data_IF_981845319173
#
_entry.id   IF_981845319173
#
_cell.length_a   1.000
_cell.length_b   1.000
_cell.length_c   1.000
_cell.angle_alpha   90.00
_cell.angle_beta   90.00
_cell.angle_gamma   90.00
#
_symmetry.space_group_name_H-M   'P 1'
#
loop_
_entity.id
_entity.type
_entity.pdbx_description
1 polymer ?
#
# COMPACT_ATOMS: atom_id res chain seq x y z
N UNK A 1 -20.07 9.52 -7.79
CA UNK A 1 -20.23 8.45 -8.15
C UNK A 1 -21.68 8.25 -8.84
N UNK A 2 -22.56 8.99 -8.29
CA UNK A 2 -23.84 8.28 -9.33
C UNK A 2 -23.82 8.68 -10.67
N UNK A 3 -22.99 9.63 -11.26
CA UNK A 3 -23.41 9.97 -12.17
C UNK A 3 -21.94 9.65 -12.58
N UNK A 4 -21.18 8.64 -12.50
CA UNK A 4 -19.94 8.29 -12.71
C UNK A 4 -20.49 6.76 -13.15
N UNK A 5 -21.14 6.37 -12.61
CA UNK A 5 -21.13 5.06 -12.44
C UNK A 5 -22.45 4.60 -12.79
N UNK A 6 -23.21 3.89 -13.97
CA UNK A 6 -24.76 3.46 -14.05
C UNK A 6 -25.08 2.46 -13.26
N UNK A 7 -26.42 2.48 -12.97
CA UNK A 7 -27.34 1.38 -11.96
C UNK A 7 -27.57 0.34 -12.12
N UNK A 8 -27.29 -0.08 -13.62
CA UNK A 8 -27.26 -1.71 -13.90
C UNK A 8 -25.63 -2.08 -13.82
N UNK A 9 -24.46 -1.29 -13.71
CA UNK A 9 -23.40 -1.77 -12.82
C UNK A 9 -23.25 -1.77 -11.85
N UNK A 10 -23.88 -0.82 -11.09
CA UNK A 10 -24.24 -1.23 -9.24
C UNK A 10 -25.39 -2.12 -9.02
N UNK A 11 -25.89 -2.67 -9.80
CA UNK A 11 -27.15 -4.02 -9.67
C UNK A 11 -26.12 -4.83 -10.16
N UNK A 12 -25.31 -5.29 -11.27
CA UNK A 12 -24.24 -6.41 -11.47
C UNK A 12 -23.47 -6.60 -10.73
N UNK A 13 -22.83 -5.25 -9.69
CA UNK A 13 -21.75 -5.39 -8.74
C UNK A 13 -22.57 -6.19 -7.77
N UNK A 14 -23.36 -5.82 -7.21
CA UNK A 14 -24.24 -6.23 -6.19
C UNK A 14 -24.74 -7.57 -6.27
N UNK A 15 -25.08 -8.03 -7.53
CA UNK A 15 -25.29 -9.80 -7.95
C UNK A 15 -23.70 -10.84 -7.63
N UNK A 16 -22.56 -9.78 -8.29
CA UNK A 16 -21.52 -10.65 -8.33
C UNK A 16 -20.92 -10.52 -6.67
N UNK A 17 -21.34 -9.71 -5.92
CA UNK A 17 -21.01 -9.75 -4.20
C UNK A 17 -21.90 -10.75 -3.46
N UNK A 18 -23.12 -11.15 -3.58
CA UNK A 18 -23.70 -12.23 -3.06
C UNK A 18 -23.73 -13.17 -3.47
N UNK A 19 -22.69 -13.62 -4.38
CA UNK A 19 -22.04 -15.36 -4.79
C UNK A 19 -21.26 -15.12 -3.51
N UNK A 20 -20.80 -14.97 -2.67
CA UNK A 20 -19.78 -14.93 -1.78
C UNK A 20 -18.58 -15.55 -1.72
N UNK A 21 -18.32 -15.07 -3.34
CA UNK A 21 -16.82 -15.64 -3.40
C UNK A 21 -15.37 -15.29 -2.65
N UNK A 22 -15.56 -16.45 -1.94
CA UNK A 22 -14.46 -16.10 -0.85
C UNK A 22 -12.86 -15.95 -1.33
N UNK A 23 -12.34 -14.46 -1.42
CA UNK A 23 -11.16 -14.31 -1.32
C UNK A 23 -10.04 -15.41 -0.49
N UNK A 24 -8.66 -15.27 -0.11
CA UNK A 24 -7.67 -15.74 0.39
C UNK A 24 -7.63 -15.27 1.34
N UNK A 25 -8.40 -13.46 1.73
CA UNK A 25 -7.99 -12.95 2.88
C UNK A 25 -9.67 -12.86 3.64
N UNK A 26 -10.40 -13.23 2.76
CA UNK A 26 -11.93 -13.37 3.65
C UNK A 26 -12.11 -14.48 4.29
N UNK A 27 -11.04 -15.68 4.30
CA UNK A 27 -11.15 -16.67 5.10
C UNK A 27 -10.47 -16.39 6.69
N UNK A 28 -10.17 -15.42 6.62
CA UNK A 28 -9.92 -14.43 7.88
C UNK A 28 -10.74 -13.97 8.62
N UNK A 29 -11.42 -13.30 8.11
CA UNK A 29 -12.80 -12.35 8.08
C UNK A 29 -13.58 -13.65 9.11
N UNK A 30 -14.17 -14.77 8.54
CA UNK A 30 -14.69 -16.05 8.97
C UNK A 30 -14.29 -16.55 10.27
N UNK A 31 -12.90 -16.58 10.43
CA UNK A 31 -12.38 -16.20 11.90
C UNK A 31 -12.62 -15.65 12.97
N UNK A 32 -13.74 -14.94 12.51
CA UNK A 32 -13.76 -14.03 13.93
C UNK A 32 -13.42 -14.15 15.17
N UNK A 33 -12.13 -13.87 15.35
CA UNK A 33 -11.44 -13.55 17.26
C UNK A 33 -11.86 -12.91 18.20
N UNK A 34 -12.46 -11.57 17.76
CA UNK A 34 -13.09 -10.29 18.31
C UNK A 34 -14.04 -10.84 19.84
N UNK A 35 -12.88 -10.38 20.64
CA UNK A 35 -13.78 -10.64 22.54
C UNK A 35 -14.26 -9.21 22.27
N UNK A 36 -15.88 -9.29 22.30
CA UNK A 36 -16.23 -8.21 21.59
C UNK A 36 -17.23 -7.60 23.32
N UNK A 37 -16.67 -8.47 24.62
CA UNK A 37 -17.36 -7.92 25.83
C UNK A 37 -16.48 -7.16 26.99
N UNK A 38 -16.92 -6.28 27.44
CA UNK A 38 -16.22 -5.59 28.79
C UNK A 38 -16.00 -3.86 28.22
N UNK A 39 -15.05 -3.95 28.99
CA UNK A 39 -14.10 -2.22 28.78
C UNK A 39 -12.90 -2.46 28.15
N UNK A 40 -12.32 -1.82 27.35
CA UNK A 40 -11.32 -1.90 26.37
C UNK A 40 -10.17 -2.34 26.53
N UNK A 41 -9.69 -1.71 27.91
CA UNK A 41 -8.45 -2.31 28.64
C UNK A 41 -8.48 -3.34 29.44
N UNK A 42 -10.02 -4.11 30.04
CA UNK A 42 -10.39 -5.54 30.12
C UNK A 42 -10.17 -6.48 29.46
N UNK A 43 -10.78 -5.91 28.07
CA UNK A 43 -10.61 -6.58 27.10
C UNK A 43 -9.35 -6.61 26.33
N UNK A 44 -8.16 -5.65 25.74
CA UNK A 44 -7.06 -6.06 25.69
C UNK A 44 -6.07 -6.49 26.01
N UNK A 45 -5.95 -6.59 27.95
CA UNK A 45 -5.42 -7.22 28.80
C UNK A 45 -6.07 -8.46 29.17
N UNK A 46 -7.17 -8.84 28.75
CA UNK A 46 -7.73 -10.56 28.96
C UNK A 46 -6.74 -11.35 28.60
N UNK A 47 -6.82 -12.76 29.12
CA UNK A 47 -6.37 -13.81 28.06
C UNK A 47 -6.73 -14.42 26.86
N UNK A 48 -8.03 -13.97 26.75
CA UNK A 48 -8.95 -14.04 24.95
C UNK A 48 -8.43 -13.19 24.44
N UNK A 49 -8.55 -11.41 24.83
CA UNK A 49 -7.95 -10.56 24.07
C UNK A 49 -6.26 -10.19 23.52
N UNK A 50 -5.67 -10.91 24.72
CA UNK A 50 -4.29 -11.36 23.79
C UNK A 50 -3.80 -11.66 22.77
N UNK A 51 -4.25 -13.22 23.18
CA UNK A 51 -4.73 -14.30 22.20
C UNK A 51 -5.33 -14.31 20.66
N UNK A 52 -6.57 -13.08 21.15
CA UNK A 52 -6.63 -12.62 19.81
C UNK A 52 -5.95 -11.71 18.65
N UNK A 53 -5.28 -11.01 19.77
CA UNK A 53 -4.10 -9.75 19.02
C UNK A 53 -2.75 -10.41 18.88
N UNK A 54 -2.26 -11.54 19.04
CA UNK A 54 -1.80 -12.68 18.76
C UNK A 54 -1.56 -13.24 17.30
N UNK A 55 -3.01 -13.57 17.13
CA UNK A 55 -3.52 -14.19 16.37
C UNK A 55 -3.77 -13.49 14.85
N UNK A 56 -4.15 -12.21 15.54
CA UNK A 56 -4.09 -11.65 14.01
C UNK A 56 -2.79 -10.60 13.59
N UNK A 57 -2.14 -10.24 14.75
CA UNK A 57 -0.74 -9.99 14.38
C UNK A 57 -0.23 -10.55 12.81
N UNK A 58 0.09 -12.63 13.87
CA UNK A 58 0.86 -13.70 12.90
C UNK A 58 -0.01 -13.57 11.48
N UNK A 59 -1.47 -13.83 11.74
CA UNK A 59 -2.62 -14.35 10.43
C UNK A 59 -1.91 -12.56 9.24
N UNK A 60 -2.04 -11.50 9.58
CA UNK A 60 -1.95 -10.42 8.98
C UNK A 60 -0.45 -10.46 8.24
N UNK A 61 0.09 -11.04 9.01
CA UNK A 61 2.27 -11.10 8.46
C UNK A 61 1.89 -11.93 7.39
N UNK A 62 1.43 -13.04 7.71
CA UNK A 62 1.22 -14.29 6.72
C UNK A 62 0.57 -14.31 5.67
N UNK A 63 0.00 -13.31 5.34
CA UNK A 63 -1.21 -13.08 4.52
C UNK A 63 -0.61 -11.93 3.71
N UNK A 64 0.45 -11.17 3.98
CA UNK A 64 1.27 -9.90 3.29
C UNK A 64 2.44 -9.89 2.94
N UNK A 65 3.26 -11.14 3.43
CA UNK A 65 4.76 -11.10 3.43
C UNK A 65 5.54 -11.58 1.88
N UNK A 66 4.47 -12.15 1.18
CA UNK A 66 4.73 -12.28 -0.07
C UNK A 66 4.72 -11.17 -0.89
N UNK A 67 4.24 -10.63 -1.24
CA UNK A 67 3.81 -9.39 -1.85
C UNK A 67 4.90 -8.01 -1.30
N UNK A 68 5.01 -8.08 0.09
CA UNK A 68 6.09 -7.16 1.08
C UNK A 68 7.46 -7.51 -0.04
N UNK A 69 7.97 -8.88 0.54
CA UNK A 69 8.99 -9.20 0.05
C UNK A 69 9.35 -9.00 -1.49
N UNK A 70 8.47 -9.28 -2.42
CA UNK A 70 8.47 -9.25 -4.23
C UNK A 70 8.28 -7.71 -4.22
N UNK A 71 8.20 -6.84 -3.67
CA UNK A 71 7.46 -5.75 -3.94
C UNK A 71 9.54 -4.93 -3.54
N UNK A 72 9.46 -5.09 -2.12
CA UNK A 72 11.05 -4.97 -2.20
C UNK A 72 12.08 -5.32 -2.66
N UNK A 73 11.91 -6.66 -3.48
CA UNK A 73 13.33 -6.95 -4.74
C UNK A 73 12.81 -6.21 -5.98
N UNK A 74 11.95 -6.53 -6.33
CA UNK A 74 11.80 -5.39 -7.32
C UNK A 74 11.85 -4.07 -7.36
N UNK A 75 11.53 -3.26 -6.07
CA UNK A 75 12.11 -1.77 -5.95
C UNK A 75 13.28 -1.76 -5.91
N UNK A 76 14.32 -3.08 -5.23
CA UNK A 76 15.70 -2.85 -5.17
C UNK A 76 16.40 -2.94 -6.46
N UNK A 77 15.85 -3.89 -7.43
CA UNK A 77 16.03 -4.48 -8.58
C UNK A 77 16.09 -2.83 -9.32
N UNK A 78 15.43 -2.42 -9.47
CA UNK A 78 14.80 -1.46 -10.28
C UNK A 78 15.67 -0.39 -9.89
N UNK A 79 15.78 -0.11 -8.87
CA UNK A 79 16.83 1.26 -7.54
C UNK A 79 18.45 0.79 -8.25
N UNK A 80 18.53 -0.33 -8.55
CA UNK A 80 20.31 -0.26 -8.63
C UNK A 80 20.23 -0.88 -10.40
N UNK A 81 19.27 -1.28 -11.16
CA UNK A 81 19.72 -1.54 -12.57
C UNK A 81 18.84 -0.64 -13.24
N UNK A 82 18.31 0.19 -13.13
CA UNK A 82 17.33 1.55 -13.65
C UNK A 82 18.59 2.65 -13.96
N UNK A 83 19.18 2.98 -15.18
CA UNK A 83 20.02 4.49 -14.93
C UNK A 83 18.85 5.41 -14.65
N UNK A 84 19.42 6.93 -14.09
CA UNK A 84 19.02 8.13 -13.58
C UNK A 84 18.49 8.51 -14.92
N UNK A 85 19.54 8.39 -15.99
CA UNK A 85 18.53 8.59 -17.39
C UNK A 85 17.65 8.19 -18.24
N UNK A 86 17.55 7.13 -17.58
CA UNK A 86 16.35 6.11 -18.20
C UNK A 86 15.32 6.87 -17.42
N UNK A 87 15.03 7.07 -16.05
CA UNK A 87 13.87 8.08 -15.72
C UNK A 87 13.77 9.18 -16.10
N UNK A 88 14.88 10.00 -15.93
CA UNK A 88 15.07 11.25 -17.13
C UNK A 88 14.37 11.84 -18.19
N UNK A 89 14.51 10.68 -19.01
CA UNK A 89 14.06 10.72 -20.42
C UNK A 89 12.22 10.49 -19.78
N UNK A 90 11.88 9.01 -19.32
CA UNK A 90 10.51 8.82 -19.25
C UNK A 90 9.53 10.12 -18.78
N UNK A 91 9.74 10.76 -17.77
CA UNK A 91 9.47 12.07 -17.33
C UNK A 91 9.68 13.27 -17.85
N UNK A 92 10.22 13.07 -19.21
CA UNK A 92 10.71 14.33 -19.83
C UNK A 92 11.16 15.95 -19.06
N UNK A 93 12.59 15.38 -18.32
CA UNK A 93 13.06 16.36 -17.78
C UNK A 93 13.66 17.59 -18.53
N UNK A 94 13.83 17.02 -19.86
CA UNK A 94 13.81 18.39 -20.35
C UNK A 94 12.89 19.66 -21.17
N UNK A 95 11.80 19.02 -20.29
CA UNK A 95 10.28 20.12 -20.86
C UNK A 95 10.01 19.80 -19.71
N UNK A 96 10.01 21.32 -19.01
CA UNK A 96 9.71 21.58 -17.61
C UNK A 96 7.94 21.73 -17.47
N UNK A 97 7.38 22.32 -18.55
CA UNK A 97 5.91 22.50 -18.64
C UNK A 97 5.04 20.97 -18.41
N UNK A 98 6.00 20.13 -20.21
CA UNK A 98 5.37 18.53 -20.10
C UNK A 98 5.55 18.05 -18.96
N UNK A 99 6.49 17.87 -17.64
CA UNK A 99 6.98 16.97 -16.75
C UNK A 99 6.01 17.57 -16.00
N UNK A 100 5.46 18.49 -15.78
CA UNK A 100 4.71 18.43 -14.61
C UNK A 100 2.95 17.86 -15.05
N UNK A 101 2.61 17.69 -16.48
CA UNK A 101 1.58 17.61 -16.63
C UNK A 101 1.60 15.53 -16.81
N UNK A 102 2.92 15.44 -17.46
CA UNK A 102 3.23 13.78 -17.36
C UNK A 102 3.50 13.00 -15.87
N UNK A 103 4.05 13.60 -15.69
CA UNK A 103 4.53 12.77 -13.80
C UNK A 103 3.60 12.51 -12.98
N UNK A 104 2.32 13.52 -12.82
CA UNK A 104 1.00 12.81 -12.37
C UNK A 104 0.09 11.79 -12.93
N UNK A 105 0.27 11.72 -14.19
CA UNK A 105 0.01 10.92 -15.49
C UNK A 105 0.58 9.78 -15.46
N UNK A 106 1.76 9.59 -15.17
CA UNK A 106 2.58 8.18 -15.17
C UNK A 106 3.43 7.87 -14.07
N UNK A 107 3.07 8.78 -12.77
CA UNK A 107 3.25 8.30 -11.56
C UNK A 107 2.68 6.91 -10.69
N UNK A 108 1.13 6.97 -11.47
CA UNK A 108 -0.17 6.09 -10.70
C UNK A 108 0.42 4.69 -11.14
N UNK A 109 0.88 4.75 -12.83
CA UNK A 109 1.00 3.62 -13.52
C UNK A 109 2.32 3.15 -13.28
N UNK A 110 3.61 3.39 -13.02
CA UNK A 110 4.76 3.39 -12.09
C UNK A 110 4.44 2.70 -11.04
N UNK A 111 3.62 3.16 -10.06
CA UNK A 111 3.51 2.59 -8.81
C UNK A 111 2.45 1.42 -8.98
N UNK A 112 1.58 0.90 -10.00
CA UNK A 112 1.15 -0.34 -10.58
C UNK A 112 1.97 -1.58 -10.43
N UNK A 113 3.01 -1.00 -11.66
CA UNK A 113 3.40 -2.21 -12.54
C UNK A 113 5.01 -2.57 -11.24
N UNK A 114 5.22 -1.32 -10.47
CA UNK A 114 6.25 -1.46 -9.46
C UNK A 114 5.54 -2.26 -8.48
N UNK A 115 4.76 -3.01 -8.24
CA UNK A 115 4.12 -3.18 -7.04
C UNK A 115 4.42 -3.17 -5.74
N UNK A 116 4.92 -1.89 -6.14
CA UNK A 116 5.17 -0.97 -4.83
C UNK A 116 3.61 -0.63 -3.53
N UNK A 117 4.10 -1.36 -2.52
CA UNK A 117 2.39 -0.98 -1.65
C UNK A 117 3.11 -0.07 -0.56
N UNK A 118 2.11 0.94 0.15
CA UNK A 118 2.36 1.89 1.36
C UNK A 118 3.64 1.99 2.17
N UNK A 119 4.40 0.71 2.13
CA UNK A 119 5.53 0.81 3.17
C UNK A 119 6.69 0.91 2.08
N UNK A 120 6.90 0.36 0.87
CA UNK A 120 7.99 0.34 -0.16
C UNK A 120 7.69 1.82 -0.95
N UNK A 121 6.37 2.27 -1.16
CA UNK A 121 6.06 3.47 -2.11
C UNK A 121 6.98 4.89 -1.81
N UNK A 122 7.52 4.88 -0.12
CA UNK A 122 7.87 6.14 -0.29
C UNK A 122 9.30 5.85 -0.69
N UNK A 123 10.31 4.74 -0.51
CA UNK A 123 11.76 4.59 -0.59
C UNK A 123 11.70 4.55 -2.39
N UNK A 124 11.04 3.97 -3.23
CA UNK A 124 10.51 4.07 -4.38
C UNK A 124 10.73 5.56 -5.34
N UNK A 125 9.31 6.41 -4.24
CA UNK A 125 9.50 7.51 -4.52
C UNK A 125 10.43 8.69 -4.40
N UNK A 126 11.21 8.33 -3.55
CA UNK A 126 12.49 9.12 -3.58
C UNK A 126 13.93 9.01 -4.42
N UNK A 127 13.72 7.69 -5.01
CA UNK A 127 14.48 7.00 -6.39
C UNK A 127 13.59 7.69 -7.54
N UNK A 128 12.15 7.92 -8.17
CA UNK A 128 11.59 8.83 -8.88
C UNK A 128 12.01 10.33 -8.95
N UNK A 129 12.15 11.04 -7.53
CA UNK A 129 12.61 12.15 -7.32
C UNK A 129 14.08 12.58 -7.90
N UNK A 130 14.36 11.60 -7.25
CA UNK A 130 15.88 11.84 -7.69
C UNK A 130 16.13 11.64 -9.15
N UNK A 131 15.14 10.97 -10.11
CA UNK A 131 15.13 10.44 -11.17
C UNK A 131 14.63 11.74 -12.14
N UNK A 132 13.78 12.65 -11.44
CA UNK A 132 13.49 14.07 -11.65
C UNK A 132 12.06 13.85 -12.17
N UNK A 133 11.50 13.01 -11.39
CA UNK A 133 10.02 13.22 -11.49
C UNK A 133 9.30 14.36 -10.84
N UNK A 134 7.84 15.14 -11.45
CA UNK A 134 7.33 16.01 -10.79
C UNK A 134 6.93 16.28 -9.26
N UNK A 135 6.81 16.87 -9.18
CA UNK A 135 6.58 17.42 -7.59
C UNK A 135 5.30 16.67 -7.46
N UNK A 136 4.07 16.56 -8.06
CA UNK A 136 2.49 15.93 -8.54
C UNK A 136 2.83 14.64 -8.90
N UNK A 137 3.85 14.37 -9.83
CA UNK A 137 4.15 12.79 -9.84
C UNK A 137 5.13 12.28 -8.98
N UNK A 138 5.40 12.63 -7.93
CA UNK A 138 5.90 11.43 -6.79
C UNK A 138 4.35 12.11 -6.00
N UNK A 139 3.60 12.91 -5.97
CA UNK A 139 2.29 12.86 -4.68
C UNK A 139 1.44 11.88 -5.67
N UNK A 140 1.04 12.05 -6.64
CA UNK A 140 0.61 10.91 -7.60
C UNK A 140 0.96 9.39 -7.55
N UNK A 141 1.78 9.21 -7.12
CA UNK A 141 2.57 7.83 -7.33
C UNK A 141 2.35 7.35 -6.02
N UNK A 142 2.71 8.60 -4.88
CA UNK A 142 2.19 7.93 -3.71
C UNK A 142 0.29 7.32 -3.20
N UNK A 143 -0.02 8.06 -3.80
CA UNK A 143 -2.01 7.68 -3.85
C UNK A 143 -1.91 6.78 -4.69
N UNK A 144 -1.24 6.27 -5.08
CA UNK A 144 -1.56 5.13 -6.10
C UNK A 144 -1.37 3.44 -5.51
N UNK A 145 -1.05 3.70 -4.41
CA UNK A 145 -1.48 2.37 -3.42
C UNK A 145 -2.61 2.18 -3.24
N UNK A 146 -3.86 2.94 -3.12
CA UNK A 146 -5.13 2.62 -3.71
C UNK A 146 -5.22 1.76 -5.08
N UNK A 147 -4.77 1.23 -5.82
CA UNK A 147 -4.94 0.86 -6.71
C UNK A 147 -3.97 -0.08 -7.49
N UNK A 148 -3.25 -1.01 -6.25
CA UNK A 148 -2.18 -2.12 -6.28
C UNK A 148 -3.02 -3.31 -6.79
N UNK A 149 -2.33 -4.51 -7.46
CA UNK A 149 -2.51 -5.36 -8.25
C UNK A 149 -3.30 -6.48 -6.99
N UNK A 150 -2.82 -6.60 -5.82
CA UNK A 150 -3.57 -7.32 -5.15
C UNK A 150 -5.32 -6.39 -4.37
N UNK A 151 -5.33 -5.16 -4.59
CA UNK A 151 -6.03 -4.66 -4.00
C UNK A 151 -7.28 -4.80 -5.59
N UNK A 152 -7.14 -4.39 -6.44
CA UNK A 152 -7.59 -4.83 -7.85
C UNK A 152 -8.40 -6.17 -7.58
N UNK A 153 -7.62 -6.99 -7.72
CA UNK A 153 -8.27 -8.81 -7.61
C UNK A 153 -8.79 -9.05 -6.67
N UNK A 154 -8.91 -8.36 -5.78
CA UNK A 154 -10.52 -8.35 -4.48
C UNK A 154 -11.61 -7.76 -5.49
N UNK A 155 -11.46 -6.14 -5.60
CA UNK A 155 -12.48 -5.57 -6.15
C UNK A 155 -12.44 -6.36 -7.11
N UNK A 156 -12.00 -7.29 -8.35
CA UNK A 156 -12.51 -7.89 -9.50
C UNK A 156 -12.92 -9.20 -9.22
N UNK A 157 -12.66 -10.01 -7.77
CA UNK A 157 -13.71 -11.17 -7.38
C UNK A 157 -14.56 -10.27 -6.85
N UNK A 158 -14.82 -9.78 -6.17
CA UNK A 158 -15.98 -9.04 -4.99
C UNK A 158 -17.43 -8.42 -5.98
N UNK A 159 -16.93 -7.26 -6.87
CA UNK A 159 -17.52 -6.16 -8.12
C UNK A 159 -17.51 -7.03 -9.27
N UNK A 160 -16.89 -7.90 -10.24
CA UNK A 160 -16.76 -8.28 -11.44
C UNK A 160 -15.65 -7.37 -12.08
N UNK A 161 -14.95 -7.70 -13.43
CA UNK A 161 -14.50 -7.17 -14.06
C UNK A 161 -14.88 -5.27 -14.53
N UNK A 162 -16.09 -5.24 -14.49
CA UNK A 162 -16.45 -4.18 -14.98
C UNK A 162 -17.11 -3.32 -14.26
N UNK A 163 -16.94 -3.22 -12.72
CA UNK A 163 -16.85 -2.94 -11.76
C UNK A 163 -15.71 -2.40 -10.96
N UNK A 164 -14.63 -3.34 -11.38
CA UNK A 164 -13.09 -2.92 -11.07
C UNK A 164 -12.68 -2.04 -11.58
N UNK A 165 -12.94 -1.95 -13.11
CA UNK A 165 -12.32 -0.95 -13.70
C UNK A 165 -12.99 -0.25 -13.69
N UNK A 166 -14.35 0.23 -13.74
CA UNK A 166 -15.07 1.59 -12.63
C UNK A 166 -14.57 2.39 -12.18
N UNK A 167 -14.25 1.63 -10.72
CA UNK A 167 -13.24 1.66 -9.39
C UNK A 167 -11.98 2.31 -9.60
N UNK A 168 -11.17 1.34 -10.08
CA UNK A 168 -10.19 2.07 -11.25
C UNK A 168 -9.98 3.29 -11.37
N UNK A 169 -10.55 3.41 -12.75
CA UNK A 169 -10.91 4.58 -13.54
C UNK A 169 -10.98 5.80 -12.68
N UNK A 170 -12.13 5.96 -11.62
CA UNK A 170 -12.40 6.86 -10.93
C UNK A 170 -11.17 7.47 -9.78
N UNK A 171 -10.53 6.14 -9.18
CA UNK A 171 -9.23 6.13 -8.40
C UNK A 171 -8.37 7.02 -9.07
N UNK A 172 -7.88 6.69 -10.50
CA UNK A 172 -6.57 7.08 -11.29
C UNK A 172 -7.36 8.31 -11.65
N UNK A 173 -8.25 8.95 -12.11
CA UNK A 173 -8.41 10.28 -12.34
C UNK A 173 -8.58 10.85 -11.02
N UNK A 174 -9.00 10.47 -9.69
CA UNK A 174 -9.53 11.51 -8.89
C UNK A 174 -7.87 11.41 -7.98
N UNK A 175 -7.26 10.88 -8.47
CA UNK A 175 -5.34 11.07 -8.05
C UNK A 175 -4.70 11.74 -8.49
N UNK A 176 -4.68 11.62 -10.28
CA UNK A 176 -4.09 12.55 -11.01
C UNK A 176 -4.39 14.10 -11.10
N UNK A 177 -5.62 13.97 -10.66
CA UNK A 177 -6.54 15.37 -10.45
C UNK A 177 -6.25 15.95 -9.26
N UNK A 178 -5.90 15.26 -7.71
CA UNK A 178 -5.68 15.88 -6.58
C UNK A 178 -4.00 16.17 -6.64
N UNK A 179 -3.35 15.34 -7.58
CA UNK A 179 -1.73 15.71 -7.88
C UNK A 179 -1.17 17.09 -8.45
N UNK A 180 -2.54 16.81 -9.63
CA UNK A 180 -2.22 17.86 -10.39
C UNK A 180 -2.94 19.20 -9.48
N UNK A 181 -3.49 19.05 -8.95
CA UNK A 181 -4.25 20.32 -8.03
C UNK A 181 -2.92 21.10 -6.73
N UNK A 182 -2.51 19.89 -6.32
CA UNK A 182 -1.08 19.94 -5.47
C UNK A 182 -0.03 20.71 -6.10
N UNK A 183 0.36 20.05 -7.14
CA UNK A 183 1.54 20.91 -8.21
C UNK A 183 1.06 22.14 -8.31
N UNK A 184 -0.09 22.88 -8.75
CA UNK A 184 -0.16 23.67 -9.19
C UNK A 184 -0.28 24.89 -8.16
N UNK A 185 -1.09 23.78 -7.29
CA UNK A 185 -0.91 24.99 -5.73
C UNK A 185 0.24 25.20 -5.32
N UNK A 186 1.38 24.21 -4.93
CA UNK A 186 3.03 24.53 -4.69
C UNK A 186 3.44 25.58 -5.45
N UNK A 187 3.17 25.30 -6.72
CA UNK A 187 3.97 26.39 -7.70
C UNK A 187 3.31 27.30 -7.47
N UNK A 188 1.53 28.09 -7.33
CA UNK A 188 1.55 29.53 -7.25
C UNK A 188 1.68 29.70 -5.66
N UNK A 189 2.64 29.42 -5.27
CA UNK A 189 2.92 29.58 -3.53
C UNK A 189 4.35 29.81 -3.34
N UNK A 190 4.96 29.07 -4.43
CA UNK A 190 6.36 29.29 -4.69
C UNK A 190 6.83 28.07 -3.79
N UNK A 191 6.43 27.25 -3.19
CA UNK A 191 7.12 25.87 -1.88
C UNK A 191 7.48 25.19 -2.42
N UNK A 192 7.27 24.80 -3.89
CA UNK A 192 8.22 23.19 -5.08
C UNK A 192 9.23 23.04 -4.15
N UNK A 193 9.45 21.91 -3.13
CA UNK A 193 10.82 21.55 -3.20
C UNK A 193 11.88 21.29 -4.24
N UNK A 194 12.83 22.21 -4.34
CA UNK A 194 13.72 22.15 -5.37
C UNK A 194 15.26 21.61 -5.04
N UNK A 195 14.85 20.57 -3.45
CA UNK A 195 16.32 19.58 -3.67
C UNK A 195 15.71 18.36 -4.15
N UNK A 196 16.67 18.25 -5.00
CA UNK A 196 16.47 16.70 -5.82
C UNK A 196 17.58 16.21 -4.94
N UNK A 197 17.93 16.08 -3.57
CA UNK A 197 18.70 15.30 -2.99
C UNK A 197 17.81 14.69 -1.81
N UNK A 198 16.93 13.49 -2.25
CA UNK A 198 16.17 12.32 -1.43
C UNK A 198 17.73 11.73 -0.75
N UNK A 199 17.57 11.59 0.46
CA UNK A 199 18.67 10.36 0.80
C UNK A 199 17.88 8.93 0.59
N UNK A 200 18.28 8.13 -0.13
CA UNK A 200 17.83 6.93 -0.25
C UNK A 200 18.19 6.40 1.14
N UNK A 201 17.17 6.39 2.04
CA UNK A 201 17.94 5.66 3.41
C UNK A 201 18.93 4.84 3.41
N UNK A 202 20.13 5.91 3.83
CA UNK A 202 21.68 5.00 4.00
C UNK A 202 21.21 4.80 5.47
N UNK A 203 20.92 3.29 5.74
CA UNK A 203 20.39 2.70 6.94
C UNK A 203 22.31 2.59 7.97
N UNK A 204 22.28 3.98 8.56
CA UNK A 204 23.02 3.35 9.30
C UNK A 204 23.16 3.06 10.82
N UNK A 205 23.19 1.96 11.06
CA UNK A 205 23.31 1.33 12.19
C UNK A 205 23.66 2.40 13.60
N UNK A 206 23.04 2.95 14.36
CA UNK A 206 23.25 4.38 15.20
C UNK A 206 22.58 3.86 16.40
N UNK A 207 22.96 4.40 17.72
CA UNK A 207 22.62 3.88 18.95
C UNK A 207 21.93 5.15 19.36
N UNK A 208 20.47 5.80 18.60
CA UNK A 208 19.63 6.57 18.88
C UNK A 208 18.44 5.69 19.54
N UNK A 209 17.66 6.53 19.84
CA UNK A 209 15.91 5.79 20.14
C UNK A 209 15.14 5.31 19.15
N UNK A 210 15.59 5.49 17.63
CA UNK A 210 14.89 4.30 16.71
C UNK A 210 15.31 2.94 17.17
N UNK A 211 17.06 2.88 17.78
CA UNK A 211 17.80 1.37 18.17
C UNK A 211 16.66 0.67 19.18
N UNK A 212 16.41 2.03 19.88
CA UNK A 212 15.90 1.25 21.54
C UNK A 212 14.70 0.84 21.23
N UNK A 213 13.59 1.70 20.13
CA UNK A 213 12.25 1.54 19.69
C UNK A 213 12.25 0.03 19.35
N UNK A 214 12.87 0.18 18.26
CA UNK A 214 13.16 -1.23 17.52
C UNK A 214 13.32 -2.43 17.92
N UNK A 215 13.95 -2.73 19.22
CA UNK A 215 14.64 -3.59 19.79
C UNK A 215 12.91 -3.36 20.60
N UNK A 216 12.31 -2.81 21.63
CA UNK A 216 11.31 -2.83 22.22
C UNK A 216 9.52 -3.44 21.29
N UNK A 217 9.69 -3.26 20.14
CA UNK A 217 8.77 -3.73 19.31
C UNK A 217 9.28 -5.26 18.89
N UNK A 218 10.57 -5.46 18.84
CA UNK A 218 11.08 -6.75 18.41
C UNK A 218 10.51 -7.38 19.43
N UNK A 219 10.89 -7.45 20.64
CA UNK A 219 10.80 -8.19 21.62
C UNK A 219 9.06 -8.36 21.53
N UNK A 220 8.44 -7.04 21.97
CA UNK A 220 7.08 -7.23 21.58
C UNK A 220 6.57 -8.46 20.56
N UNK A 221 6.85 -8.10 19.57
CA UNK A 221 6.79 -8.83 18.36
C UNK A 221 6.85 -10.57 18.95
N UNK A 222 8.21 -10.80 18.89
CA UNK A 222 8.19 -12.32 19.65
C UNK A 222 7.97 -12.36 20.85
N UNK A 223 6.88 -11.71 21.58
CA UNK A 223 6.12 -12.30 22.81
C UNK A 223 5.11 -12.33 22.02
N UNK A 224 3.90 -11.79 20.65
CA UNK A 224 3.23 -12.65 20.24
C UNK A 224 3.29 -13.62 19.25
N UNK A 225 4.47 -13.67 18.85
CA UNK A 225 4.60 -15.03 17.64
C UNK A 225 4.82 -16.39 19.21
N UNK A 226 5.35 -16.17 19.84
CA UNK A 226 5.58 -16.96 21.13
C UNK A 226 4.37 -17.63 21.82
N UNK A 227 2.89 -16.67 22.08
CA UNK A 227 1.72 -16.79 21.90
C UNK A 227 1.30 -17.33 21.15
N UNK A 228 1.28 -17.01 20.28
CA UNK A 228 0.85 -17.65 18.74
C UNK A 228 0.61 -19.13 18.86
N UNK A 229 2.45 -19.53 18.89
CA UNK A 229 2.65 -20.74 18.64
C UNK A 229 2.43 -21.41 20.07
N UNK A 230 2.14 -20.95 21.18
CA UNK A 230 1.42 -21.63 21.95
C UNK A 230 -0.04 -21.90 22.69
N UNK A 231 -0.52 -20.97 21.53
CA UNK A 231 -2.13 -21.36 21.46
C UNK A 231 -2.99 -21.56 20.11
N UNK A 232 -2.62 -22.82 19.83
CA UNK A 232 -3.40 -23.49 18.55
C UNK A 232 -3.38 -22.78 17.57
N UNK A 233 -1.79 -21.77 17.17
CA UNK A 233 -2.19 -21.00 16.06
C UNK A 233 -1.33 -21.98 14.90
N UNK A 234 -0.86 -22.65 15.02
CA UNK A 234 0.20 -23.85 14.11
C UNK A 234 -1.23 -24.66 13.54
N UNK A 235 -1.85 -24.93 14.36
CA UNK A 235 -3.49 -25.84 13.82
C UNK A 235 -4.01 -24.55 12.76
N UNK A 236 -4.31 -23.54 13.35
CA UNK A 236 -4.72 -22.17 12.52
C UNK A 236 -4.07 -22.42 11.13
N UNK A 237 -3.34 -22.34 10.89
CA UNK A 237 -2.45 -22.38 10.07
C UNK A 237 -2.40 -23.20 8.56
N UNK A 238 -2.40 -24.61 9.48
CA UNK A 238 -2.59 -25.84 8.39
C UNK A 238 -3.86 -26.03 7.73
N UNK A 239 -4.94 -25.18 8.57
CA UNK A 239 -6.52 -25.28 7.91
C UNK A 239 -6.50 -24.21 6.92
N UNK A 240 -5.61 -23.38 6.77
CA UNK A 240 -5.49 -22.55 5.27
C UNK A 240 -4.81 -22.64 4.27
N UNK A 241 -3.95 -24.43 4.83
CA UNK A 241 -2.91 -24.78 3.38
C UNK A 241 -3.30 -25.74 2.96
#
# INVERSE_FOLDING_TARGET
FRLLVSEKLIQAARQQAEKGLAGKMEGHAEMDMAVTEGPLLRRLLSGKGRTAISHYFVMDWVSIWKDIALGLLLAGVMAAFVPTDAWSSLFLQTHPSLAKLWGPLIGPVVAVLSFVCSVGNVPLAAVLWNGGISFGGVVSFLFADLIVLPILNIYRRYYGWKMMAAITGIFYASMVLAALAVELGFQALGIVPQHRRAQVVEAAFTWNYTTFLNIAFLLLAASLVVRFLKTGGPNMLREMA
#
